data_IF_560475391034
#
_entry.id   IF_560475391034
#
_cell.length_a   1.000
_cell.length_b   1.000
_cell.length_c   1.000
_cell.angle_alpha   90.00
_cell.angle_beta   90.00
_cell.angle_gamma   90.00
#
_symmetry.space_group_name_H-M   'P 1'
#
loop_
_entity.id
_entity.type
_entity.pdbx_description
1 polymer ?
#
# COMPACT_ATOMS: atom_id res chain seq x y z
N UNK A 1 14.04 14.66 18.91
CA UNK A 1 13.69 15.61 18.00
C UNK A 1 13.01 14.24 16.66
N UNK A 2 14.01 13.20 15.96
CA UNK A 2 13.83 12.14 15.32
C UNK A 2 12.08 11.32 15.47
N UNK A 3 12.14 10.76 16.55
CA UNK A 3 11.19 10.39 16.93
C UNK A 3 9.72 11.05 16.78
N UNK A 4 9.73 12.72 16.95
CA UNK A 4 8.66 13.37 16.42
C UNK A 4 8.48 13.58 14.59
N UNK A 5 9.84 13.81 14.34
CA UNK A 5 10.24 13.70 12.20
C UNK A 5 9.61 12.11 12.29
N UNK A 6 10.05 11.36 12.47
CA UNK A 6 9.28 9.88 12.06
C UNK A 6 7.92 9.62 12.32
N UNK A 7 6.94 10.50 13.37
CA UNK A 7 5.90 10.76 13.64
C UNK A 7 4.97 11.17 12.49
N UNK A 8 5.77 12.23 12.20
CA UNK A 8 5.03 13.20 11.07
C UNK A 8 5.46 12.69 9.83
N UNK A 9 6.78 11.88 9.62
CA UNK A 9 6.35 11.49 8.65
C UNK A 9 5.88 10.76 7.88
N UNK A 10 5.47 9.63 8.90
CA UNK A 10 4.79 8.45 8.50
C UNK A 10 2.90 9.16 8.67
N UNK A 11 2.64 10.35 9.16
CA UNK A 11 1.92 10.54 9.31
C UNK A 11 1.24 11.06 8.09
N UNK A 12 2.03 11.74 7.46
CA UNK A 12 2.09 12.55 5.97
C UNK A 12 2.36 11.42 4.99
N UNK A 13 2.82 10.31 4.78
CA UNK A 13 2.56 9.35 4.42
C UNK A 13 1.24 8.46 4.07
N UNK A 14 0.99 8.45 5.37
CA UNK A 14 -0.45 7.55 5.44
C UNK A 14 -1.72 8.78 4.64
N UNK A 15 -1.51 9.84 5.03
CA UNK A 15 -2.51 10.90 4.41
C UNK A 15 -1.83 11.01 2.77
N UNK A 16 -1.06 10.65 2.43
CA UNK A 16 -0.98 11.08 0.96
C UNK A 16 -1.20 9.70 0.10
N UNK A 17 -1.04 8.60 0.36
CA UNK A 17 -1.26 7.53 0.01
C UNK A 17 -2.48 6.83 0.33
N UNK A 18 -3.39 7.34 1.14
CA UNK A 18 -4.62 7.38 1.26
C UNK A 18 -5.20 6.45 2.16
N UNK A 19 -4.28 5.53 2.77
CA UNK A 19 -4.22 4.57 3.81
C UNK A 19 -5.36 5.02 5.12
N UNK A 20 -5.74 6.22 5.33
CA UNK A 20 -6.65 6.70 6.31
C UNK A 20 -8.33 6.23 5.98
N UNK A 21 -8.22 6.91 4.76
CA UNK A 21 -10.12 6.72 4.17
C UNK A 21 -10.32 5.06 3.74
N UNK A 22 -9.67 4.20 3.84
CA UNK A 22 -9.75 3.12 3.55
C UNK A 22 -10.63 2.51 4.65
N UNK A 23 -9.77 3.14 5.89
CA UNK A 23 -10.75 2.27 6.93
C UNK A 23 -11.50 3.26 7.73
N UNK A 24 -12.24 4.34 7.56
CA UNK A 24 -13.08 5.27 7.43
C UNK A 24 -13.95 5.04 6.82
N UNK A 25 -15.58 4.48 6.77
CA UNK A 25 -16.65 5.05 6.39
C UNK A 25 -17.34 6.48 6.74
N UNK A 26 -17.31 7.38 5.64
CA UNK A 26 -17.53 8.81 6.01
C UNK A 26 -19.24 9.09 6.13
N UNK A 27 -19.70 8.15 6.07
CA UNK A 27 -21.68 8.02 5.77
C UNK A 27 -21.90 8.87 4.34
N UNK A 28 -23.24 8.44 3.98
CA UNK A 28 -23.63 8.56 2.54
C UNK A 28 -23.70 10.25 2.45
N UNK A 29 -23.90 10.92 3.08
CA UNK A 29 -23.69 12.19 2.81
C UNK A 29 -22.35 12.69 2.44
N UNK A 30 -21.25 12.10 2.25
CA UNK A 30 -20.05 12.52 1.40
C UNK A 30 -20.01 11.41 0.58
N UNK A 31 -20.26 9.85 0.62
CA UNK A 31 -20.32 9.38 0.08
C UNK A 31 -20.48 9.59 -1.57
N UNK A 32 -21.90 10.11 -1.84
CA UNK A 32 -22.91 10.44 -2.34
C UNK A 32 -22.90 11.81 -3.43
N UNK A 33 -21.76 12.75 -2.54
CA UNK A 33 -21.14 14.06 -3.30
C UNK A 33 -19.78 14.24 -4.07
N UNK A 34 -20.00 15.12 -4.76
CA UNK A 34 -18.80 15.57 -5.91
C UNK A 34 -17.83 15.93 -4.78
N UNK A 35 -17.35 15.01 -4.04
CA UNK A 35 -16.44 15.77 -3.52
C UNK A 35 -14.97 14.60 -3.97
N UNK A 36 -13.78 15.10 -3.44
CA UNK A 36 -12.33 14.91 -3.99
C UNK A 36 -12.14 14.05 -2.67
N UNK A 37 -12.26 12.27 -3.06
CA UNK A 37 -11.90 11.84 -1.73
C UNK A 37 -10.06 11.46 -1.64
N UNK A 38 -9.69 11.59 -3.27
CA UNK A 38 -8.32 10.99 -3.25
C UNK A 38 -7.30 12.02 -3.88
N UNK A 39 -6.38 12.25 -3.78
CA UNK A 39 -5.36 12.94 -4.78
C UNK A 39 -5.33 12.49 -6.20
N UNK A 40 -5.51 13.42 -6.89
CA UNK A 40 -5.80 12.78 -8.42
C UNK A 40 -6.56 12.01 -8.93
N UNK A 41 -7.24 11.70 -8.36
CA UNK A 41 -8.33 11.37 -8.36
C UNK A 41 -9.13 10.91 -9.87
N UNK A 42 -9.36 9.74 -10.83
CA UNK A 42 -10.50 9.88 -11.51
C UNK A 42 -11.93 8.58 -11.55
N UNK A 43 -12.65 8.80 -12.69
CA UNK A 43 -13.75 8.07 -12.28
C UNK A 43 -13.59 7.55 -13.54
N UNK A 44 -14.24 6.15 -13.42
CA UNK A 44 -14.57 5.08 -14.49
C UNK A 44 -15.84 4.85 -14.73
N UNK A 45 -16.74 4.80 -15.81
CA UNK A 45 -18.14 5.00 -16.27
C UNK A 45 -18.16 3.01 -16.47
N UNK A 46 -19.02 2.70 -15.80
CA UNK A 46 -19.53 1.28 -15.78
C UNK A 46 -20.14 1.00 -17.55
N UNK A 47 -19.52 0.18 -17.61
CA UNK A 47 -20.14 -0.66 -19.40
C UNK A 47 -20.26 -1.42 -19.24
N UNK A 48 -21.26 -2.34 -18.31
CA UNK A 48 -21.70 -3.95 -18.12
C UNK A 48 -20.76 -4.34 -17.03
N UNK A 49 -20.15 -5.56 -17.14
CA UNK A 49 -19.70 -6.31 -15.88
C UNK A 49 -18.31 -6.74 -15.52
N UNK A 50 -18.09 -6.36 -16.91
CA UNK A 50 -16.67 -6.33 -17.41
C UNK A 50 -15.75 -4.86 -16.78
N UNK A 51 -14.60 -5.07 -16.32
CA UNK A 51 -13.79 -4.18 -15.99
C UNK A 51 -12.88 -3.37 -16.72
N UNK A 52 -13.47 -1.86 -16.77
CA UNK A 52 -12.55 -0.98 -17.58
C UNK A 52 -11.11 -1.08 -18.14
N UNK A 53 -11.29 -1.24 -19.32
CA UNK A 53 -9.55 -1.52 -19.78
C UNK A 53 -8.38 -0.70 -19.78
N UNK A 54 -9.17 0.43 -19.46
CA UNK A 54 -8.15 1.58 -18.66
C UNK A 54 -7.55 1.59 -16.86
N UNK A 55 -8.46 0.83 -16.61
CA UNK A 55 -7.82 0.22 -14.89
C UNK A 55 -7.35 -0.94 -15.11
N UNK A 56 -6.13 -0.61 -14.65
CA UNK A 56 -4.75 -1.76 -14.33
C UNK A 56 -3.83 -2.18 -15.59
N UNK A 57 -3.35 -3.03 -15.67
CA UNK A 57 -2.88 -3.70 -16.79
C UNK A 57 -3.50 -5.07 -17.12
N UNK A 58 -3.56 -5.57 -18.45
CA UNK A 58 -4.06 -6.45 -18.54
C UNK A 58 -3.24 -7.91 -17.58
N UNK A 59 -2.23 -7.97 -16.96
CA UNK A 59 -1.38 -8.85 -15.97
C UNK A 59 -2.25 -8.40 -14.68
N UNK A 60 -2.11 -7.11 -14.29
CA UNK A 60 -2.93 -7.33 -13.23
C UNK A 60 -4.10 -7.26 -13.31
N UNK A 61 -5.09 -6.90 -14.32
CA UNK A 61 -6.56 -7.36 -14.02
C UNK A 61 -6.43 -9.04 -13.92
N UNK A 62 -5.79 -9.57 -14.79
CA UNK A 62 -6.00 -11.15 -14.53
C UNK A 62 -5.23 -11.89 -13.10
N UNK A 63 -4.48 -11.00 -12.12
CA UNK A 63 -4.11 -11.10 -11.09
C UNK A 63 -4.56 -11.29 -10.37
N UNK A 64 -5.50 -9.66 -10.10
CA UNK A 64 -6.72 -9.81 -9.01
C UNK A 64 -8.12 -10.28 -9.37
N UNK A 65 -8.36 -10.80 -10.46
CA UNK A 65 -9.61 -11.35 -10.91
C UNK A 65 -9.31 -12.51 -12.31
N UNK A 66 -8.64 -13.45 -11.55
CA UNK A 66 -7.53 -14.43 -12.32
C UNK A 66 -8.75 -15.43 -12.98
N UNK A 67 -10.24 -15.57 -12.60
CA UNK A 67 -11.25 -16.49 -12.86
C UNK A 67 -12.52 -15.50 -13.63
N UNK A 68 -12.07 -14.32 -13.62
CA UNK A 68 -13.07 -13.39 -14.32
C UNK A 68 -14.53 -13.24 -13.76
N UNK A 69 -14.04 -13.64 -12.19
CA UNK A 69 -16.00 -13.66 -11.71
C UNK A 69 -16.10 -12.43 -10.99
N UNK A 70 -15.23 -11.97 -10.47
CA UNK A 70 -15.41 -10.15 -10.36
C UNK A 70 -15.81 -9.15 -11.14
N UNK A 71 -17.03 -8.66 -10.53
CA UNK A 71 -17.29 -7.71 -11.36
C UNK A 71 -17.28 -6.48 -11.62
N UNK A 72 -17.49 -5.40 -12.13
CA UNK A 72 -16.83 -4.01 -12.60
C UNK A 72 -17.76 -2.97 -11.26
N UNK A 73 -18.89 -3.84 -11.02
CA UNK A 73 -19.63 -3.24 -9.73
C UNK A 73 -19.22 -3.49 -8.59
N UNK A 74 -18.58 -4.32 -8.91
CA UNK A 74 -17.79 -4.97 -7.12
C UNK A 74 -16.34 -4.07 -6.73
N UNK A 75 -16.32 -3.36 -7.66
CA UNK A 75 -14.76 -2.26 -7.72
C UNK A 75 -15.36 -0.73 -7.04
N UNK A 76 -16.86 -0.98 -7.03
CA UNK A 76 -17.23 0.16 -6.09
C UNK A 76 -16.95 0.42 -4.87
N UNK A 77 -15.84 1.51 -3.94
CA UNK A 77 -15.42 1.56 -3.02
C UNK A 77 -16.60 2.07 -2.05
N UNK A 78 -16.54 1.46 -0.96
CA UNK A 78 -17.39 2.14 0.29
C UNK A 78 -17.22 3.27 0.68
N UNK A 79 -16.62 4.32 0.54
CA UNK A 79 -16.39 5.81 0.93
C UNK A 79 -16.78 6.69 -0.40
N UNK A 80 -16.28 6.25 -1.21
CA UNK A 80 -16.48 6.88 -3.26
C UNK A 80 -18.24 6.58 -3.39
N UNK A 81 -18.91 5.38 -2.87
CA UNK A 81 -19.89 4.40 -3.05
C UNK A 81 -20.96 5.34 -3.93
N UNK A 82 -21.17 5.94 -5.08
CA UNK A 82 -21.62 6.70 -5.85
C UNK A 82 -21.33 5.78 -7.26
N UNK A 83 -22.39 4.83 -7.86
CA UNK A 83 -22.46 3.98 -8.88
C UNK A 83 -22.78 4.80 -10.01
N UNK A 84 -23.36 6.25 -9.71
CA UNK A 84 -23.02 7.14 -11.01
C UNK A 84 -22.24 7.56 -11.58
N UNK A 85 -20.93 8.04 -10.46
CA UNK A 85 -19.75 7.95 -10.95
C UNK A 85 -19.17 7.17 -11.42
N UNK A 86 -19.22 6.03 -11.07
CA UNK A 86 -18.30 4.69 -11.45
C UNK A 86 -17.64 4.24 -10.25
N UNK A 87 -16.51 3.85 -10.97
CA UNK A 87 -15.64 3.60 -10.42
C UNK A 87 -14.12 4.56 -9.54
N UNK A 88 -14.15 5.05 -8.68
CA UNK A 88 -12.92 5.90 -8.06
C UNK A 88 -11.41 5.00 -8.14
N UNK A 89 -10.61 5.69 -9.00
CA UNK A 89 -9.28 5.00 -9.21
C UNK A 89 -8.54 6.44 -8.92
N UNK A 90 -6.88 5.75 -8.84
CA UNK A 90 -5.54 6.81 -7.83
C UNK A 90 -4.45 6.53 -8.87
N UNK A 91 -3.78 7.49 -9.64
CA UNK A 91 -2.73 6.79 -10.69
C UNK A 91 -1.44 6.79 -9.68
N UNK A 92 -1.10 5.33 -10.62
CA UNK A 92 0.32 5.54 -9.71
C UNK A 92 1.33 5.09 -11.55
N UNK A 93 2.81 5.79 -11.01
CA UNK A 93 3.54 5.52 -11.62
C UNK A 93 4.33 4.24 -11.87
N UNK A 94 4.16 3.38 -12.80
CA UNK A 94 4.91 2.07 -12.90
C UNK A 94 6.38 2.59 -12.99
N UNK A 95 7.32 2.42 -11.88
CA UNK A 95 8.91 2.61 -12.21
C UNK A 95 9.81 2.28 -13.37
N UNK A 96 9.11 0.94 -13.82
CA UNK A 96 10.16 0.58 -14.91
C UNK A 96 10.14 0.96 -16.67
N UNK A 97 8.89 1.74 -16.34
CA UNK A 97 8.65 1.95 -17.63
C UNK A 97 7.95 3.25 -17.92
N UNK A 98 7.61 4.00 -16.55
CA UNK A 98 7.17 5.75 -16.22
C UNK A 98 5.52 5.43 -16.36
N UNK A 99 5.19 4.55 -17.25
CA UNK A 99 3.71 4.31 -17.59
C UNK A 99 2.28 4.41 -16.14
N UNK A 100 1.35 5.91 -16.17
CA UNK A 100 0.88 5.70 -15.43
C UNK A 100 -0.37 4.36 -15.47
N UNK A 101 -0.22 3.88 -14.19
CA UNK A 101 -1.84 2.70 -13.80
C UNK A 101 -3.09 2.93 -12.97
N UNK A 102 -4.36 3.05 -13.64
CA UNK A 102 -5.28 3.61 -12.37
C UNK A 102 -5.22 2.31 -11.40
N UNK A 103 -5.22 2.61 -10.60
CA UNK A 103 -5.72 1.29 -9.69
C UNK A 103 -7.20 2.07 -9.23
N UNK A 104 -7.76 0.69 -8.51
CA UNK A 104 -9.30 0.92 -8.21
C UNK A 104 -8.96 1.61 -6.49
N UNK A 105 -9.98 2.19 -6.25
CA UNK A 105 -9.95 2.50 -4.46
C UNK A 105 -9.85 1.33 -3.79
N UNK A 106 -11.15 0.78 -4.17
CA UNK A 106 -11.04 -0.75 -3.46
C UNK A 106 -10.63 -1.51 -3.31
N UNK A 107 -9.54 -1.97 -4.19
CA UNK A 107 -8.80 -2.74 -4.09
C UNK A 107 -7.31 -2.44 -3.20
N UNK A 108 -7.29 -0.88 -3.37
CA UNK A 108 -6.50 -0.26 -2.52
C UNK A 108 -6.51 -0.70 -1.12
N UNK A 109 -7.76 -0.31 -0.58
CA UNK A 109 -8.39 -0.32 0.54
C UNK A 109 -8.75 -1.58 1.19
N UNK A 110 -9.21 -3.09 0.18
CA UNK A 110 -9.02 -4.46 0.74
C UNK A 110 -8.00 -4.98 0.80
N UNK A 111 -6.70 -4.80 0.43
CA UNK A 111 -5.35 -5.18 0.34
C UNK A 111 -4.84 -4.85 2.22
N UNK A 112 -5.22 -3.67 3.04
CA UNK A 112 -5.17 -3.79 4.02
C UNK A 112 -3.63 -4.03 4.79
N UNK A 113 -2.42 -3.35 3.42
CA UNK A 113 -0.95 -3.49 3.69
C UNK A 113 -0.61 -1.84 3.47
N UNK A 114 0.43 -1.91 3.84
CA UNK A 114 0.57 -0.55 3.77
C UNK A 114 2.45 -0.85 3.48
N UNK A 115 2.40 -2.15 2.60
CA UNK A 115 4.06 -2.27 2.28
C UNK A 115 4.41 -1.28 1.19
N UNK A 116 5.81 -0.71 1.16
CA UNK A 116 6.09 -0.07 -0.20
C UNK A 116 5.13 1.37 0.26
N UNK A 117 4.67 2.02 1.01
CA UNK A 117 4.35 3.06 1.49
C UNK A 117 5.38 4.03 2.49
N UNK A 118 6.00 5.17 1.91
CA UNK A 118 7.16 5.50 2.80
C UNK A 118 7.35 6.83 2.64
N UNK A 119 7.46 7.90 3.58
CA UNK A 119 7.75 9.30 3.49
C UNK A 119 9.42 9.41 3.40
N UNK A 120 9.96 10.44 3.05
CA UNK A 120 11.60 11.14 3.01
C UNK A 120 11.60 12.30 2.61
N UNK A 121 12.41 12.74 3.19
CA UNK A 121 12.68 14.60 2.89
C UNK A 121 12.80 14.99 1.35
N UNK A 122 13.34 13.83 0.47
CA UNK A 122 13.39 13.70 -1.05
C UNK A 122 12.75 12.33 -1.16
N UNK A 123 12.40 12.97 -2.56
CA UNK A 123 11.78 11.83 -3.78
C UNK A 123 13.28 10.40 -3.31
N UNK A 124 14.16 10.69 -3.47
CA UNK A 124 14.61 9.21 -3.42
C UNK A 124 15.09 8.53 -2.03
N UNK A 125 14.63 9.18 -1.24
CA UNK A 125 14.70 8.75 0.07
C UNK A 125 13.59 7.98 0.12
N UNK A 126 12.29 8.46 0.03
CA UNK A 126 11.24 7.76 -0.24
C UNK A 126 11.11 6.71 -0.91
N UNK A 127 11.53 6.58 -2.27
CA UNK A 127 11.91 5.46 -2.98
C UNK A 127 13.22 4.21 -2.69
N UNK A 128 13.76 4.55 -1.49
CA UNK A 128 14.62 3.80 -0.78
C UNK A 128 13.90 3.28 -0.25
N UNK A 129 13.22 3.80 1.03
CA UNK A 129 12.58 3.22 2.23
C UNK A 129 11.78 2.19 1.67
N UNK A 130 10.58 2.75 0.57
CA UNK A 130 9.77 1.92 0.17
C UNK A 130 10.31 0.72 -0.58
N UNK A 131 11.47 0.79 -1.32
CA UNK A 131 11.65 -0.76 -2.04
C UNK A 131 12.48 -1.41 -0.72
N UNK A 132 13.33 -0.81 -0.04
CA UNK A 132 13.90 -1.35 1.61
C UNK A 132 12.74 -2.33 1.74
N UNK A 133 11.42 -1.56 2.43
CA UNK A 133 10.33 -2.07 3.07
C UNK A 133 10.02 -3.18 2.39
N UNK A 134 9.74 -3.21 1.05
CA UNK A 134 9.49 -4.33 0.10
C UNK A 134 10.00 -5.92 0.22
N UNK A 135 11.35 -5.61 -0.31
CA UNK A 135 12.68 -6.60 -0.02
C UNK A 135 12.87 -7.15 1.69
N UNK A 136 12.39 -6.37 2.46
CA UNK A 136 12.67 -6.65 3.76
C UNK A 136 11.40 -7.65 3.98
N UNK A 137 10.17 -7.49 3.46
CA UNK A 137 8.45 -8.20 3.62
C UNK A 137 8.58 -9.79 2.90
N UNK A 138 9.62 -9.74 1.81
CA UNK A 138 9.59 -10.57 0.85
C UNK A 138 10.25 -11.96 1.03
N UNK A 139 11.85 -10.75 1.61
CA UNK A 139 12.64 -12.01 2.60
C UNK A 139 11.89 -12.66 4.16
N UNK A 140 11.58 -12.02 4.38
CA UNK A 140 10.93 -12.17 5.69
C UNK A 140 9.73 -13.52 5.58
N UNK A 141 9.18 -13.13 4.30
CA UNK A 141 7.87 -14.12 3.92
C UNK A 141 8.58 -15.64 3.18
N UNK A 142 9.98 -15.37 2.70
CA UNK A 142 10.78 -16.59 2.09
C UNK A 142 10.67 -17.19 3.66
N UNK A 143 11.79 -16.23 4.55
CA UNK A 143 12.40 -17.62 5.68
C UNK A 143 11.37 -18.67 6.49
N UNK A 144 10.49 -17.83 6.35
CA UNK A 144 9.06 -18.63 6.88
C UNK A 144 8.73 -19.57 6.30
N UNK A 145 8.23 -19.05 4.96
CA UNK A 145 7.93 -20.22 4.37
C UNK A 145 8.40 -21.57 3.54
N UNK A 146 9.91 -21.20 3.87
CA UNK A 146 10.93 -21.67 3.66
C UNK A 146 11.42 -22.74 5.20
N UNK A 147 11.04 -22.22 6.02
CA UNK A 147 11.92 -22.43 7.21
C UNK A 147 13.43 -22.34 7.28
N UNK A 148 13.65 -21.76 6.69
CA UNK A 148 15.33 -21.08 6.63
C UNK A 148 15.69 -20.45 8.39
N UNK A 149 16.40 -21.52 8.76
CA UNK A 149 17.33 -20.85 10.02
C UNK A 149 18.46 -20.23 9.31
N UNK A 150 18.42 -18.92 10.30
CA UNK A 150 19.28 -17.99 9.91
C UNK A 150 20.60 -18.33 11.04
N UNK A 151 21.70 -17.86 10.22
CA UNK A 151 23.10 -18.11 11.23
C UNK A 151 22.72 -16.92 12.74
N UNK A 152 23.47 -17.65 13.52
CA UNK A 152 23.50 -16.83 15.16
C UNK A 152 24.22 -15.55 14.39
N UNK A 153 23.96 -14.22 15.14
CA UNK A 153 24.92 -13.01 14.95
C UNK A 153 25.98 -13.41 16.16
N UNK A 154 27.53 -13.48 15.69
CA UNK A 154 28.42 -13.96 16.43
C UNK A 154 28.61 -12.56 17.54
N UNK A 155 28.95 -13.69 18.57
CA UNK A 155 29.21 -12.83 19.73
C UNK A 155 30.13 -11.56 19.63
N UNK A 156 31.36 -11.44 18.93
CA UNK A 156 32.03 -10.32 18.72
C UNK A 156 30.85 -9.16 18.15
N UNK A 157 30.22 -9.64 17.37
CA UNK A 157 29.06 -7.97 16.63
C UNK A 157 28.40 -7.92 17.95
N UNK A 158 27.70 -8.56 18.48
CA UNK A 158 26.80 -8.80 20.28
C UNK A 158 27.20 -7.42 20.63
N UNK A 159 28.86 -8.03 20.88
CA UNK A 159 29.76 -7.23 21.77
C UNK A 159 30.10 -5.63 21.93
N UNK A 160 30.14 -5.23 20.33
CA UNK A 160 30.06 -3.69 19.96
C UNK A 160 28.75 -3.26 20.65
N UNK A 161 27.69 -4.04 21.30
CA UNK A 161 26.45 -2.96 21.39
C UNK A 161 26.31 -3.31 23.18
N UNK A 162 27.06 -2.92 23.88
CA UNK A 162 26.77 -3.07 25.48
C UNK A 162 25.48 -3.13 25.82
N UNK A 163 24.80 -2.47 25.73
CA UNK A 163 23.32 -2.90 25.89
C UNK A 163 22.79 -3.92 25.46
N UNK A 164 22.45 -4.29 24.26
CA UNK A 164 21.82 -5.15 23.68
C UNK A 164 22.82 -6.30 23.92
N UNK A 165 23.98 -6.45 24.79
CA UNK A 165 24.53 -7.77 24.95
C UNK A 165 24.10 -7.69 26.62
N UNK A 166 24.01 -7.00 26.93
CA UNK A 166 22.97 -6.70 28.90
C UNK A 166 21.43 -7.36 28.17
N UNK A 167 21.27 -6.65 27.60
CA UNK A 167 19.56 -7.56 27.49
C UNK A 167 19.99 -8.97 27.22
N UNK A 168 20.39 -8.91 26.25
CA UNK A 168 20.10 -10.53 25.73
C UNK A 168 20.62 -11.76 27.07
N UNK A 169 21.58 -11.11 28.02
CA UNK A 169 21.85 -11.48 29.01
C UNK A 169 20.77 -11.88 29.98
N UNK A 170 20.18 -11.04 30.00
CA UNK A 170 18.45 -10.87 30.72
C UNK A 170 17.81 -11.77 30.38
N UNK A 171 17.78 -12.42 28.89
CA UNK A 171 16.81 -13.31 29.07
C UNK A 171 16.89 -14.97 28.78
N UNK A 172 18.21 -14.93 29.21
CA UNK A 172 18.82 -16.08 29.40
C UNK A 172 18.55 -16.58 30.84
#
# INVERSE_FOLDING_TARGET
>A
LAARASALGEYFERLSTNYFWTHFYLGETIANKDFVHYPNEQWFKLKGDKWPKELLTPELQKFYNPDSTAVASQLIDLNSGNSERGICAIPYKRLRDDKTVFFPVNLIGNLYVSNGMSAGNTLMEARTQALAEIFERDIKYKIIREGICLPDVPEAVINRYPRIAVGIKGLR
#
